data_IF_115347574469
#
_entry.id   IF_115347574469
#
_cell.length_a   1.000
_cell.length_b   1.000
_cell.length_c   1.000
_cell.angle_alpha   90.00
_cell.angle_beta   90.00
_cell.angle_gamma   90.00
#
_symmetry.space_group_name_H-M   'P 1'
#
loop_
_entity.id
_entity.type
_entity.pdbx_description
1 polymer ?
#
# COMPACT_ATOMS: atom_id res chain seq x y z
N UNK A 1 -20.80 16.46 9.03
CA UNK A 1 -19.96 16.80 9.96
C UNK A 1 -19.61 17.78 10.45
N UNK A 2 -19.02 18.27 11.50
CA UNK A 2 -18.89 19.48 12.01
C UNK A 2 -17.35 20.17 12.09
N UNK A 3 -16.86 21.32 11.97
CA UNK A 3 -15.44 21.60 11.65
C UNK A 3 -14.82 20.87 12.56
N UNK A 4 -14.74 20.80 14.03
CA UNK A 4 -14.21 20.24 15.19
C UNK A 4 -14.29 18.70 14.79
N UNK A 5 -14.70 17.71 14.24
CA UNK A 5 -14.85 16.84 14.15
C UNK A 5 -13.79 16.30 12.62
N UNK A 6 -13.51 17.37 11.89
CA UNK A 6 -12.43 17.05 10.49
C UNK A 6 -11.08 17.81 11.17
N UNK A 7 -11.11 18.00 12.28
CA UNK A 7 -9.23 17.84 13.06
C UNK A 7 -8.86 17.28 13.19
N UNK A 8 -9.02 16.03 13.77
CA UNK A 8 -8.74 15.17 14.15
C UNK A 8 -8.24 14.19 13.12
N UNK A 9 -9.35 14.42 12.22
CA UNK A 9 -9.45 13.31 10.77
C UNK A 9 -8.08 13.59 9.85
N UNK A 10 -8.32 15.06 9.66
CA UNK A 10 -7.09 15.57 8.92
C UNK A 10 -5.72 15.09 9.52
N UNK A 11 -5.27 14.71 10.52
CA UNK A 11 -4.20 14.45 11.42
C UNK A 11 -3.75 13.29 10.64
N UNK A 12 -4.88 12.06 10.89
CA UNK A 12 -4.97 10.89 10.46
C UNK A 12 -4.59 10.46 8.73
N UNK A 13 -4.96 11.54 8.22
CA UNK A 13 -4.84 11.78 6.43
C UNK A 13 -3.15 11.90 6.66
N UNK A 14 -2.39 12.91 7.38
CA UNK A 14 -1.05 13.49 7.39
C UNK A 14 -0.36 12.61 7.61
N UNK A 15 -0.78 11.47 8.55
CA UNK A 15 0.01 10.35 9.20
C UNK A 15 0.00 9.52 7.38
N UNK A 16 -1.34 9.01 7.48
CA UNK A 16 -1.42 7.91 6.82
C UNK A 16 -0.69 8.30 4.83
N UNK A 17 -0.62 9.77 4.63
CA UNK A 17 0.19 10.40 3.93
C UNK A 17 1.27 9.69 3.54
N UNK A 18 2.15 10.27 4.82
CA UNK A 18 3.51 10.25 5.19
C UNK A 18 4.06 9.10 5.39
N UNK A 19 3.20 7.68 5.62
CA UNK A 19 3.48 6.43 5.93
C UNK A 19 3.91 6.25 4.11
N UNK A 20 2.65 5.84 4.04
CA UNK A 20 2.18 5.32 2.23
C UNK A 20 3.75 6.65 1.53
N UNK A 21 3.85 7.58 1.48
CA UNK A 21 4.77 8.18 1.02
C UNK A 21 6.21 7.65 1.46
N UNK A 22 6.87 7.06 2.82
CA UNK A 22 7.56 6.15 3.08
C UNK A 22 8.16 5.07 2.77
N UNK A 23 6.80 4.26 2.78
CA UNK A 23 6.61 3.02 2.17
C UNK A 23 7.10 3.18 0.58
N UNK A 24 6.51 3.94 -0.45
CA UNK A 24 6.85 4.09 -1.49
C UNK A 24 8.16 4.61 -1.76
N UNK A 25 8.71 5.25 -1.25
CA UNK A 25 9.94 5.41 -1.52
C UNK A 25 11.16 4.16 -1.34
N UNK A 26 10.90 3.61 -0.41
CA UNK A 26 11.34 2.22 0.00
C UNK A 26 11.12 1.13 -1.36
N UNK A 27 9.76 1.14 -1.25
CA UNK A 27 9.49 0.36 -2.86
C UNK A 27 10.58 0.74 -3.73
N UNK A 28 10.59 1.92 -4.10
CA UNK A 28 10.79 2.86 -5.60
C UNK A 28 12.56 2.33 -5.42
N UNK A 29 13.54 1.79 -3.98
CA UNK A 29 14.51 1.65 -4.00
C UNK A 29 15.03 0.30 -4.30
N UNK A 30 14.05 -0.35 -4.26
CA UNK A 30 14.47 -1.46 -4.53
C UNK A 30 14.72 -2.28 -5.47
N UNK A 31 14.65 -1.98 -7.29
CA UNK A 31 15.41 -2.53 -8.12
C UNK A 31 16.95 -1.71 -8.14
N UNK A 32 17.20 -0.34 -7.79
CA UNK A 32 18.89 -0.51 -7.42
C UNK A 32 19.44 -0.78 -6.48
N UNK A 33 18.60 -1.21 -5.23
CA UNK A 33 19.12 -2.25 -3.76
C UNK A 33 19.68 -3.41 -4.78
N UNK A 34 18.71 -4.24 -5.86
CA UNK A 34 19.05 -5.99 -6.49
C UNK A 34 19.69 -5.42 -7.09
N UNK A 35 19.95 -4.58 -7.94
CA UNK A 35 21.09 -4.46 -8.98
C UNK A 35 22.75 -4.59 -8.51
N UNK A 36 22.59 -3.58 -7.50
CA UNK A 36 23.98 -3.44 -6.71
C UNK A 36 24.07 -5.18 -5.84
N UNK A 37 23.25 -5.94 -5.44
CA UNK A 37 23.76 -7.09 -5.19
C UNK A 37 23.53 -8.24 -5.76
N UNK A 38 22.76 -8.45 -7.35
CA UNK A 38 22.58 -9.36 -7.86
C UNK A 38 23.54 -8.91 -8.78
N UNK A 39 24.75 -8.58 -9.59
CA UNK A 39 25.76 -8.60 -10.72
C UNK A 39 25.30 -9.72 -11.79
N UNK A 40 25.19 -9.45 -12.63
CA UNK A 40 24.32 -9.85 -13.93
C UNK A 40 23.04 -10.22 -14.03
N UNK A 41 22.36 -9.60 -13.29
CA UNK A 41 20.78 -9.59 -13.57
C UNK A 41 20.67 -9.09 -14.80
N UNK A 42 19.59 -9.30 -15.97
CA UNK A 42 19.45 -8.75 -17.07
C UNK A 42 18.34 -7.53 -16.76
N UNK A 43 19.03 -6.36 -17.22
CA UNK A 43 17.99 -5.02 -17.18
C UNK A 43 16.64 -5.10 -17.35
N UNK A 44 16.36 -5.96 -18.18
CA UNK A 44 14.99 -6.42 -18.55
C UNK A 44 14.02 -7.14 -17.07
N UNK A 45 14.67 -7.82 -16.58
CA UNK A 45 14.29 -8.42 -15.18
C UNK A 45 14.40 -6.88 -14.23
N UNK A 46 15.14 -6.10 -13.97
CA UNK A 46 14.72 -5.41 -13.19
C UNK A 46 13.70 -4.24 -13.67
N UNK A 47 13.69 -4.18 -14.75
CA UNK A 47 11.99 -3.21 -15.60
C UNK A 47 10.82 -4.24 -15.34
N UNK A 48 10.85 -5.44 -15.30
CA UNK A 48 9.80 -6.31 -14.26
C UNK A 48 9.26 -5.85 -13.45
N UNK A 49 10.72 -5.32 -12.47
CA UNK A 49 10.31 -5.72 -10.98
C UNK A 49 10.13 -4.07 -10.80
N UNK A 50 10.56 -2.98 -11.38
CA UNK A 50 10.18 -1.78 -11.79
C UNK A 50 8.46 -1.11 -11.43
N UNK A 51 8.16 -2.44 -13.03
CA UNK A 51 6.78 -2.38 -13.36
C UNK A 51 5.53 -2.86 -12.26
N UNK A 52 6.08 -4.05 -11.62
CA UNK A 52 5.17 -4.54 -10.41
C UNK A 52 4.80 -3.56 -8.87
N UNK A 53 6.16 -2.75 -9.08
CA UNK A 53 6.08 -1.62 -8.04
C UNK A 53 5.45 -0.36 -8.29
N UNK A 54 5.30 -0.57 -9.27
CA UNK A 54 4.94 0.77 -9.93
C UNK A 54 2.77 0.19 -10.01
N UNK A 55 2.96 -1.30 -10.60
CA UNK A 55 1.36 -1.58 -10.34
C UNK A 55 0.75 -1.53 -9.20
N UNK A 56 1.46 -2.38 -7.62
CA UNK A 56 1.05 -1.74 -6.51
C UNK A 56 1.04 -0.50 -6.08
N UNK A 57 1.86 0.48 -6.69
CA UNK A 57 1.79 1.55 -5.68
C UNK A 57 0.61 2.36 -6.56
N UNK A 58 0.45 2.19 -7.73
CA UNK A 58 -1.19 2.48 -8.32
C UNK A 58 -2.10 1.69 -8.04
N UNK A 59 -2.55 1.32 -7.28
CA UNK A 59 -3.00 0.24 -6.41
C UNK A 59 -3.70 0.87 -5.47
N UNK A 60 -2.56 0.77 -5.06
CA UNK A 60 -2.96 1.52 -3.62
C UNK A 60 -3.05 2.93 -3.64
N UNK A 61 -2.92 3.91 -4.64
CA UNK A 61 -3.22 5.07 -4.70
C UNK A 61 -4.64 5.61 -5.30
N UNK A 62 -5.14 4.27 -6.06
CA UNK A 62 -6.63 4.14 -6.40
C UNK A 62 -7.91 3.73 -5.32
N UNK A 63 -7.15 3.13 -4.27
CA UNK A 63 -8.14 3.23 -2.96
C UNK A 63 -8.55 4.27 -2.47
N UNK A 64 -10.47 4.19 -2.70
CA UNK A 64 -10.93 4.96 -2.56
C UNK A 64 -11.90 4.60 -1.31
N UNK A 65 -12.77 6.14 -0.63
CA UNK A 65 -14.02 5.41 0.34
C UNK A 65 -14.78 4.76 -0.06
N UNK A 66 -15.26 4.73 -1.83
CA UNK A 66 -15.90 3.99 -2.22
C UNK A 66 -15.93 2.34 -1.87
N UNK A 67 -14.71 1.98 -2.27
CA UNK A 67 -14.34 0.56 -1.95
C UNK A 67 -14.02 -0.24 -0.56
N UNK A 68 -13.72 1.04 0.61
CA UNK A 68 -13.87 0.50 1.52
C UNK A 68 -15.15 -0.01 1.90
N UNK A 69 -16.44 0.80 1.40
CA UNK A 69 -17.78 0.66 1.97
C UNK A 69 -18.22 -0.60 0.79
N UNK A 70 -17.75 -1.05 -0.30
CA UNK A 70 -18.02 -2.05 -1.20
C UNK A 70 -17.34 -3.22 -0.31
N UNK A 71 -16.09 -3.40 0.08
CA UNK A 71 -15.85 -4.07 1.36
C UNK A 71 -16.62 -5.12 2.25
N UNK A 72 -16.84 -4.22 2.83
CA UNK A 72 -17.73 -4.22 4.50
C UNK A 72 -18.91 -4.81 3.79
N UNK A 73 -19.45 -5.09 3.00
CA UNK A 73 -20.51 -5.94 2.42
C UNK A 73 -20.05 -7.54 2.02
N UNK A 74 -19.03 -8.02 2.03
CA UNK A 74 -18.55 -9.31 2.86
C UNK A 74 -19.04 -10.15 4.21
N UNK A 75 -19.20 -10.88 4.00
CA UNK A 75 -19.91 -12.02 5.46
C UNK A 75 -18.65 -12.20 6.16
N UNK A 76 -18.29 -10.83 7.24
CA UNK A 76 -16.69 -11.70 8.10
C UNK A 76 -17.29 -13.22 8.63
N UNK A 77 -17.05 -14.16 7.64
CA UNK A 77 -16.48 -15.55 8.19
C UNK A 77 -15.26 -16.45 8.80
N UNK A 78 -15.56 -15.65 9.80
CA UNK A 78 -14.23 -16.33 10.34
C UNK A 78 -14.31 -16.89 12.22
N UNK A 79 -15.74 -18.12 11.79
CA UNK A 79 -15.70 -18.55 12.96
C UNK A 79 -14.48 -19.58 13.31
N UNK A 80 -13.74 -18.94 14.09
CA UNK A 80 -12.51 -19.82 14.89
C UNK A 80 -12.97 -20.57 15.92
N UNK A 81 -13.83 -21.60 16.12
CA UNK A 81 -14.23 -22.24 17.24
C UNK A 81 -12.72 -22.67 17.59
N UNK A 82 -12.46 -22.30 18.68
CA UNK A 82 -11.24 -22.78 19.29
C UNK A 82 -11.67 -23.86 20.39
N UNK A 83 -11.69 -25.10 20.61
CA UNK A 83 -11.62 -26.07 21.26
C UNK A 83 -10.93 -26.28 22.42
N UNK A 84 -11.44 -26.26 23.09
CA UNK A 84 -10.58 -26.36 24.63
C UNK A 84 -10.30 -27.88 25.20
#
# INVERSE_FOLDING_TARGET
MTRRELAPVVVIEEVLAKAGNKVGGILDAIPGAIRRRVPGLPAEALTHIASEIARVRNLAAAISLTDLLDDKSAPDELDVEIEA
#
